data_IF_990281086477
#
_entry.id   IF_990281086477
#
_cell.length_a   1.000
_cell.length_b   1.000
_cell.length_c   1.000
_cell.angle_alpha   90.00
_cell.angle_beta   90.00
_cell.angle_gamma   90.00
#
_symmetry.space_group_name_H-M   'P 1'
#
loop_
_entity.id
_entity.type
_entity.pdbx_description
1 polymer ?
#
# COMPACT_ATOMS: atom_id res chain seq x y z
N UNK A 1 -9.30 -24.69 -2.20
CA UNK A 1 -9.01 -23.83 -1.62
C UNK A 1 -7.59 -23.88 -0.48
N UNK A 2 -6.77 -23.60 -1.10
CA UNK A 2 -4.89 -23.10 -0.16
C UNK A 2 -5.09 -21.62 0.15
N UNK A 3 -5.32 -21.14 0.96
CA UNK A 3 -5.33 -19.69 1.54
C UNK A 3 -3.15 -19.72 2.12
N UNK A 4 -2.33 -19.53 1.37
CA UNK A 4 -1.17 -18.90 1.67
C UNK A 4 -1.10 -17.58 2.55
N UNK A 5 -1.42 -17.50 3.85
CA UNK A 5 -0.39 -16.70 4.89
C UNK A 5 0.25 -16.70 5.36
N UNK A 6 1.34 -15.88 4.91
CA UNK A 6 2.59 -15.97 6.34
C UNK A 6 2.22 -14.88 7.10
N UNK A 7 3.04 -15.02 7.96
CA UNK A 7 2.70 -14.81 9.61
C UNK A 7 2.66 -13.44 10.16
N UNK A 8 2.22 -12.27 9.09
CA UNK A 8 2.07 -11.02 8.96
C UNK A 8 0.45 -10.03 9.43
N UNK A 9 0.58 -9.19 9.44
CA UNK A 9 -0.79 -8.46 9.65
C UNK A 9 -1.96 -9.04 8.54
N UNK A 10 -1.65 -9.30 7.70
CA UNK A 10 -2.31 -10.35 5.92
C UNK A 10 -2.69 -11.35 6.26
N UNK A 11 -2.23 -12.08 7.47
CA UNK A 11 -2.59 -13.44 8.28
C UNK A 11 -3.93 -12.99 9.35
N UNK A 12 -4.04 -12.08 9.87
CA UNK A 12 -5.45 -11.64 10.45
C UNK A 12 -6.59 -11.52 9.49
N UNK A 13 -6.53 -10.32 8.28
CA UNK A 13 -7.13 -10.16 7.32
C UNK A 13 -7.85 -12.02 6.93
N UNK A 14 -7.10 -12.84 6.33
CA UNK A 14 -7.30 -14.15 5.75
C UNK A 14 -7.97 -14.95 7.05
N UNK A 15 -7.10 -14.97 8.09
CA UNK A 15 -7.92 -15.78 8.94
C UNK A 15 -9.27 -15.75 9.50
N UNK A 16 -9.66 -14.49 9.49
CA UNK A 16 -11.00 -13.69 9.68
C UNK A 16 -11.83 -14.22 8.61
N UNK A 17 -11.50 -14.36 7.84
CA UNK A 17 -12.28 -14.66 5.99
C UNK A 17 -12.26 -16.20 6.32
N UNK A 18 -11.94 -17.11 7.23
CA UNK A 18 -12.30 -18.43 7.34
C UNK A 18 -12.81 -18.55 8.38
N UNK A 19 -12.64 -17.76 9.87
CA UNK A 19 -13.70 -17.75 10.56
C UNK A 19 -14.90 -17.34 10.52
N UNK A 20 -14.77 -16.13 9.98
CA UNK A 20 -16.53 -15.63 10.01
C UNK A 20 -16.91 -16.06 8.46
N UNK A 21 -16.45 -17.00 7.78
CA UNK A 21 -17.38 -18.38 6.80
C UNK A 21 -17.70 -16.90 6.05
N UNK A 22 -16.80 -15.75 5.50
CA UNK A 22 -17.18 -14.87 4.18
C UNK A 22 -17.36 -15.28 3.12
N UNK A 23 -18.40 -14.72 1.98
CA UNK A 23 -18.78 -15.18 0.98
C UNK A 23 -17.49 -14.87 -0.29
N UNK A 24 -16.58 -14.14 0.00
CA UNK A 24 -15.62 -13.51 -0.71
C UNK A 24 -14.10 -15.01 -0.45
N UNK A 25 -13.55 -14.97 -1.65
CA UNK A 25 -12.30 -15.16 -2.07
C UNK A 25 -11.35 -13.97 -1.47
N UNK A 26 -10.33 -14.36 -0.65
CA UNK A 26 -9.67 -13.68 -0.35
C UNK A 26 -7.71 -13.77 -0.39
N UNK A 27 -7.18 -13.30 -1.08
CA UNK A 27 -5.68 -13.58 -2.05
C UNK A 27 -4.89 -12.50 -1.11
N UNK A 28 -4.04 -13.04 0.37
CA UNK A 28 -3.03 -12.43 0.90
C UNK A 28 -1.57 -12.35 0.17
N UNK A 29 -0.53 -11.34 0.31
CA UNK A 29 0.14 -11.39 -0.43
C UNK A 29 1.56 -10.39 0.36
N UNK A 30 2.20 -10.78 0.97
CA UNK A 30 3.31 -10.38 2.22
C UNK A 30 4.54 -9.84 0.92
N UNK A 31 4.71 -8.59 0.86
CA UNK A 31 5.89 -8.01 -0.22
C UNK A 31 6.91 -8.11 0.91
N UNK A 32 8.12 -8.98 1.13
CA UNK A 32 9.11 -9.11 1.98
C UNK A 32 10.49 -8.92 1.38
N UNK A 33 10.98 -8.17 1.56
CA UNK A 33 12.45 -8.44 0.82
C UNK A 33 13.47 -8.26 2.45
N UNK A 34 14.58 -8.54 2.41
CA UNK A 34 15.86 -8.15 2.88
C UNK A 34 16.29 -6.96 2.90
N UNK A 35 16.29 -6.35 4.24
CA UNK A 35 17.26 -4.89 4.26
C UNK A 35 18.14 -4.66 5.19
N UNK A 36 18.94 -5.11 4.12
CA UNK A 36 20.99 -4.93 5.30
C UNK A 36 21.92 -4.34 4.23
N UNK A 37 22.52 -3.83 5.34
CA UNK A 37 23.39 -3.58 4.18
C UNK A 37 24.64 -4.35 4.07
N UNK A 38 24.81 -4.63 2.53
CA UNK A 38 25.73 -5.66 1.76
C UNK A 38 26.16 -5.16 0.69
N UNK A 39 27.73 -5.92 0.31
CA UNK A 39 28.28 -5.23 -1.22
C UNK A 39 27.23 -5.41 -2.34
N UNK A 40 25.83 -6.02 -2.50
CA UNK A 40 25.47 -6.18 -3.51
C UNK A 40 23.72 -5.39 -3.19
N UNK A 41 23.58 -4.97 -2.37
CA UNK A 41 23.08 -3.78 -2.10
C UNK A 41 22.54 -2.54 -3.22
N UNK A 42 21.45 -2.51 -3.26
CA UNK A 42 20.98 -1.58 -4.41
C UNK A 42 21.67 -0.14 -4.24
N UNK A 43 21.95 0.62 -5.10
CA UNK A 43 22.86 2.28 -5.17
C UNK A 43 21.86 2.82 -6.01
N UNK A 44 21.78 4.01 -5.30
CA UNK A 44 21.33 5.04 -6.00
C UNK A 44 22.23 5.39 -7.46
N UNK A 45 20.82 5.32 -8.54
CA UNK A 45 20.99 5.47 -9.51
C UNK A 45 21.30 3.79 -10.54
N UNK A 46 20.85 2.81 -9.67
CA UNK A 46 20.57 1.45 -10.09
C UNK A 46 19.50 1.43 -10.90
N UNK A 47 19.44 0.76 -11.78
CA UNK A 47 18.10 0.08 -12.90
C UNK A 47 17.74 -0.51 -12.50
N UNK A 48 16.43 -1.57 -11.75
CA UNK A 48 16.02 -2.89 -11.53
C UNK A 48 14.91 -2.91 -12.60
N UNK A 49 14.72 -3.90 -12.70
CA UNK A 49 13.24 -5.06 -13.36
C UNK A 49 12.33 -5.08 -12.64
N UNK A 50 11.36 -4.32 -12.46
CA UNK A 50 9.82 -4.69 -11.56
C UNK A 50 9.51 -6.52 -12.12
N UNK A 51 8.56 -7.35 -11.53
CA UNK A 51 8.20 -8.29 -12.03
C UNK A 51 7.09 -7.67 -12.80
N UNK A 52 7.13 -8.79 -13.92
CA UNK A 52 6.34 -7.87 -15.41
C UNK A 52 7.23 -7.13 -16.14
N UNK A 53 8.34 -6.78 -15.83
CA UNK A 53 9.55 -6.42 -17.04
C UNK A 53 9.52 -4.92 -16.72
N UNK A 54 8.55 -4.02 -16.20
CA UNK A 54 9.20 -2.41 -16.28
C UNK A 54 10.29 -1.95 -15.42
N UNK A 55 11.04 -1.69 -16.13
CA UNK A 55 12.41 -0.82 -15.81
C UNK A 55 12.15 0.28 -14.90
N UNK A 56 12.80 0.44 -13.51
CA UNK A 56 12.62 1.32 -12.42
C UNK A 56 14.34 1.83 -12.09
N UNK A 57 14.36 3.43 -11.84
CA UNK A 57 15.65 4.12 -11.55
C UNK A 57 15.26 4.13 -10.52
N UNK A 58 16.42 3.50 -9.21
CA UNK A 58 16.48 3.66 -8.20
C UNK A 58 17.29 4.89 -7.37
N UNK A 59 16.68 6.29 -7.48
CA UNK A 59 17.43 7.54 -7.56
C UNK A 59 17.75 7.61 -5.63
N UNK A 60 16.68 6.94 -5.11
CA UNK A 60 16.67 6.74 -3.23
C UNK A 60 16.60 5.61 -2.90
N UNK A 61 17.48 4.54 -2.57
CA UNK A 61 17.54 3.23 -2.27
C UNK A 61 16.59 2.99 -0.95
N UNK A 62 16.20 4.51 0.06
CA UNK A 62 15.08 4.74 1.11
C UNK A 62 13.75 4.41 1.11
N UNK A 63 13.65 4.37 -0.21
CA UNK A 63 11.79 4.54 -1.06
C UNK A 63 11.90 3.10 -1.79
N UNK A 64 12.40 2.01 -1.15
CA UNK A 64 12.49 0.19 -1.35
C UNK A 64 11.11 -0.02 -1.23
N UNK A 65 9.91 0.21 0.18
CA UNK A 65 9.17 -0.27 -0.22
C UNK A 65 7.78 -0.42 -1.24
N UNK A 66 7.88 0.85 -2.06
CA UNK A 66 7.07 1.05 -2.94
C UNK A 66 7.47 -0.20 -4.32
N UNK A 67 8.95 -0.51 -4.26
CA UNK A 67 9.58 -1.35 -4.86
C UNK A 67 9.31 -2.63 -4.96
N UNK A 68 8.86 -3.12 -3.60
CA UNK A 68 9.21 -4.59 -3.77
C UNK A 68 7.15 -4.76 -3.37
N UNK A 69 6.78 -3.33 -3.10
CA UNK A 69 4.57 -3.79 -3.34
C UNK A 69 4.57 -3.79 -5.11
N UNK A 70 5.64 -2.85 -5.72
CA UNK A 70 5.40 -2.75 -7.11
C UNK A 70 5.27 -5.01 -8.15
N UNK A 71 6.65 -5.19 -7.44
CA UNK A 71 5.98 -6.80 -7.33
C UNK A 71 5.07 -7.41 -6.98
N UNK A 72 5.02 -7.44 -5.68
CA UNK A 72 3.57 -8.38 -5.53
C UNK A 72 2.48 -7.51 -5.77
N UNK A 73 2.39 -6.41 -6.35
CA UNK A 73 0.91 -5.91 -6.99
C UNK A 73 1.00 -6.52 -8.61
N UNK A 74 1.95 -6.50 -9.22
CA UNK A 74 2.28 -7.01 -10.31
C UNK A 74 1.89 -8.35 -10.66
N UNK A 75 2.29 -9.38 -9.46
CA UNK A 75 2.09 -10.82 -9.12
C UNK A 75 0.65 -11.21 -8.68
N UNK A 76 0.37 -10.26 -8.03
CA UNK A 76 -1.06 -10.29 -7.49
C UNK A 76 -2.29 -10.69 -8.65
N UNK A 77 -1.77 -9.40 -9.86
CA UNK A 77 -2.52 -9.51 -10.99
C UNK A 77 -2.76 -10.40 -12.03
N UNK A 78 -2.15 -11.66 -11.71
CA UNK A 78 -1.87 -12.95 -12.85
C UNK A 78 -3.27 -13.56 -12.45
N UNK A 79 -3.93 -13.17 -10.88
CA UNK A 79 -5.14 -13.90 -10.86
C UNK A 79 -6.40 -13.16 -11.38
N UNK A 80 -7.17 -13.49 -13.05
CA UNK A 80 -7.51 -13.10 -13.64
C UNK A 80 -8.95 -12.37 -13.05
N UNK A 81 -9.54 -13.27 -11.51
CA UNK A 81 -10.56 -13.22 -11.25
C UNK A 81 -10.40 -12.28 -9.86
N UNK A 82 -9.64 -11.31 -9.80
CA UNK A 82 -9.70 -10.34 -8.71
C UNK A 82 -11.00 -9.40 -9.27
N UNK A 83 -12.42 -8.50 -8.19
CA UNK A 83 -12.38 -7.73 -8.51
C UNK A 83 -12.25 -6.51 -7.58
N UNK A 84 -11.19 -6.74 -6.84
CA UNK A 84 -9.96 -5.02 -6.72
C UNK A 84 -8.90 -5.65 -5.97
N UNK A 85 -8.11 -4.64 -5.79
CA UNK A 85 -6.73 -4.95 -4.93
C UNK A 85 -6.40 -3.79 -4.00
N UNK A 86 -5.81 -4.11 -2.66
CA UNK A 86 -5.89 -3.49 -1.97
C UNK A 86 -4.33 -4.06 -0.94
N UNK A 87 -3.63 -3.02 -1.10
CA UNK A 87 -2.64 -2.51 -0.64
C UNK A 87 -2.18 -1.44 0.40
N UNK A 88 -1.16 -2.22 1.47
CA UNK A 88 -1.19 -1.63 3.22
C UNK A 88 0.08 -1.34 2.85
N UNK A 89 0.64 -0.15 3.42
CA UNK A 89 2.20 -0.14 3.68
C UNK A 89 2.03 1.61 4.41
N UNK A 90 3.49 0.96 5.18
CA UNK A 90 3.81 2.38 5.74
C UNK A 90 4.99 2.90 4.77
N UNK A 91 4.29 3.65 3.58
CA UNK A 91 4.74 4.01 2.90
C UNK A 91 5.61 5.24 2.49
N UNK A 92 4.97 6.26 3.52
CA UNK A 92 5.83 7.60 3.22
C UNK A 92 5.65 8.29 4.76
N UNK A 93 6.85 8.91 5.02
CA UNK A 93 6.97 10.02 6.05
C UNK A 93 6.40 11.31 5.49
N UNK A 94 5.57 11.36 4.45
CA UNK A 94 5.23 12.72 3.70
C UNK A 94 3.49 12.64 3.97
N UNK A 95 3.33 11.40 4.24
CA UNK A 95 1.63 10.95 5.14
C UNK A 95 1.48 11.60 5.96
N UNK A 96 2.74 11.41 7.10
CA UNK A 96 2.63 11.48 8.53
C UNK A 96 2.78 13.10 9.20
N UNK A 97 3.74 13.63 7.59
CA UNK A 97 3.79 15.02 7.82
C UNK A 97 2.54 16.30 7.13
N UNK A 98 1.66 15.23 6.27
CA UNK A 98 0.07 15.86 5.80
C UNK A 98 -0.73 15.69 6.83
N UNK A 99 -0.95 14.43 7.43
CA UNK A 99 -2.04 13.60 8.43
C UNK A 99 -2.04 13.43 9.51
N UNK A 100 -0.65 13.37 10.44
CA UNK A 100 -0.25 13.35 11.33
C UNK A 100 -0.18 11.96 12.01
N UNK A 101 -0.74 11.46 12.86
CA UNK A 101 -0.09 9.59 13.35
C UNK A 101 -1.46 9.07 13.98
N UNK A 102 -2.49 9.86 13.54
CA UNK A 102 -3.96 9.35 13.69
C UNK A 102 -4.92 9.23 12.44
N UNK A 103 -4.59 9.57 11.45
CA UNK A 103 -5.27 9.72 9.89
C UNK A 103 -4.12 8.85 8.98
N UNK A 104 -4.36 7.80 8.72
CA UNK A 104 -4.11 6.81 7.39
C UNK A 104 -4.82 7.70 6.02
N UNK A 105 -3.92 7.67 5.21
CA UNK A 105 -4.45 7.83 3.88
C UNK A 105 -4.83 6.99 3.04
N UNK A 106 -5.58 6.97 2.35
CA UNK A 106 -6.15 5.91 1.23
C UNK A 106 -6.18 7.18 0.03
N UNK A 107 -5.70 5.93 -1.15
CA UNK A 107 -5.53 6.73 -2.84
C UNK A 107 -6.14 5.69 -3.51
N UNK A 108 -6.68 6.33 -4.59
CA UNK A 108 -7.24 4.92 -5.08
C UNK A 108 -7.30 5.74 -6.99
N UNK A 109 -7.86 4.65 -8.07
CA UNK A 109 -8.15 4.85 -9.04
C UNK A 109 -9.64 4.50 -9.76
N UNK A 110 -10.30 4.34 -8.31
CA UNK A 110 -11.73 4.23 -8.38
C UNK A 110 -12.01 4.84 -7.27
N UNK A 111 -13.36 6.19 -7.39
CA UNK A 111 -13.83 6.75 -6.46
C UNK A 111 -15.06 5.91 -5.61
N UNK A 112 -15.67 5.13 -6.60
CA UNK A 112 -16.71 4.43 -6.03
C UNK A 112 -16.48 3.27 -4.77
N UNK A 113 -15.28 2.67 -4.83
CA UNK A 113 -14.48 1.69 -3.89
C UNK A 113 -13.99 2.74 -2.73
N UNK A 114 -13.28 3.63 -2.75
CA UNK A 114 -13.21 4.87 -2.33
C UNK A 114 -14.12 4.91 -0.83
N UNK A 115 -15.67 5.11 -1.43
CA UNK A 115 -16.17 6.26 -1.08
C UNK A 115 -17.13 4.65 0.08
N UNK A 116 -16.82 3.96 -0.76
CA UNK A 116 -17.04 2.26 0.01
C UNK A 116 -16.43 2.23 1.61
N UNK A 117 -14.62 1.73 1.27
CA UNK A 117 -14.36 2.03 2.35
C UNK A 117 -14.25 3.18 3.22
N UNK A 118 -14.52 4.18 2.68
CA UNK A 118 -14.32 5.14 3.61
C UNK A 118 -16.06 5.04 4.77
N UNK A 119 -17.11 4.38 4.02
CA UNK A 119 -18.36 4.39 4.48
C UNK A 119 -17.89 3.33 5.64
N UNK A 120 -17.07 2.11 5.33
CA UNK A 120 -16.67 1.27 6.58
C UNK A 120 -15.78 1.76 7.48
N UNK A 121 -14.76 2.57 6.98
CA UNK A 121 -13.82 2.92 8.37
C UNK A 121 -15.04 3.60 9.07
N UNK A 122 -16.12 4.49 8.93
CA UNK A 122 -16.59 5.35 10.08
C UNK A 122 -17.20 4.44 10.77
N UNK A 123 -18.26 3.31 9.95
CA UNK A 123 -18.67 2.40 11.04
C UNK A 123 -17.20 1.69 12.42
N UNK A 124 -16.20 1.56 11.50
CA UNK A 124 -15.17 0.86 12.51
C UNK A 124 -14.75 1.38 13.51
N UNK A 125 -14.96 2.92 13.18
CA UNK A 125 -13.85 3.87 13.82
C UNK A 125 -12.73 4.23 13.44
N UNK A 126 -12.17 3.57 12.42
CA UNK A 126 -10.51 3.57 12.01
C UNK A 126 -10.58 5.22 11.19
N UNK A 127 -9.72 6.05 11.06
CA UNK A 127 -9.37 7.39 10.76
C UNK A 127 -8.46 6.86 9.22
N UNK A 128 -9.17 7.45 8.22
CA UNK A 128 -8.84 7.34 6.77
C UNK A 128 -9.03 8.98 6.08
N UNK A 129 -8.18 9.17 5.16
CA UNK A 129 -8.37 10.42 4.74
C UNK A 129 -7.92 10.42 2.96
N UNK A 130 -9.27 10.48 2.13
CA UNK A 130 -8.96 10.34 1.01
C UNK A 130 -7.72 11.09 0.72
N UNK A 131 -6.38 11.02 -0.09
CA UNK A 131 -5.64 11.85 -0.98
C UNK A 131 -6.15 11.53 -2.49
N UNK A 132 -5.80 12.47 -3.23
CA UNK A 132 -5.64 12.54 -4.59
C UNK A 132 -4.36 12.17 -5.31
N UNK A 133 -4.79 11.72 -6.62
CA UNK A 133 -3.75 11.12 -7.64
C UNK A 133 -3.96 12.37 -8.84
N UNK A 134 -3.15 13.40 -8.49
CA UNK A 134 -2.89 14.33 -9.83
C UNK A 134 -2.33 14.10 -10.77
N UNK A 135 -2.19 13.71 -11.83
CA UNK A 135 -1.89 13.70 -13.44
C UNK A 135 -0.72 14.57 -13.43
N UNK A 136 -0.48 16.05 -13.08
CA UNK A 136 0.27 16.89 -13.18
C UNK A 136 1.52 16.13 -12.73
N UNK A 137 1.75 15.46 -11.61
CA UNK A 137 2.47 15.30 -10.38
C UNK A 137 3.45 14.15 -11.18
N UNK A 138 3.02 12.95 -11.94
CA UNK A 138 3.12 11.92 -12.67
C UNK A 138 4.70 12.21 -13.17
N UNK A 139 4.52 13.28 -14.07
CA UNK A 139 5.90 13.11 -15.05
C UNK A 139 6.74 13.67 -14.26
N UNK A 140 6.96 14.06 -12.17
CA UNK A 140 8.02 14.02 -11.73
C UNK A 140 8.70 12.77 -11.42
N UNK A 141 8.21 11.58 -12.14
CA UNK A 141 8.76 10.28 -12.26
C UNK A 141 9.27 10.14 -13.28
N UNK A 142 9.28 10.43 -14.35
CA UNK A 142 9.58 10.60 -15.54
C UNK A 142 11.43 10.04 -15.37
N UNK A 143 12.11 9.54 -16.23
CA UNK A 143 13.41 9.40 -16.13
C UNK A 143 14.00 8.93 -18.02
N UNK A 144 15.39 9.78 -17.93
CA UNK A 144 15.73 8.81 -19.29
C UNK A 144 16.41 7.07 -19.38
N UNK A 145 16.57 6.69 -18.18
CA UNK A 145 17.57 5.81 -18.66
C UNK A 145 16.10 4.35 -18.24
N UNK A 146 15.53 4.69 -17.75
CA UNK A 146 14.06 3.90 -17.16
C UNK A 146 12.63 3.78 -17.62
N UNK A 147 11.71 3.36 -17.85
CA UNK A 147 10.37 3.34 -17.73
C UNK A 147 10.09 4.69 -16.97
N UNK A 148 10.63 4.30 -15.52
CA UNK A 148 10.04 4.96 -14.33
C UNK A 148 11.03 5.27 -13.35
N UNK A 149 11.37 7.08 -12.31
CA UNK A 149 11.91 6.83 -11.63
C UNK A 149 11.47 6.05 -10.11
N UNK A 150 12.11 5.71 -9.19
CA UNK A 150 11.40 5.59 -7.51
C UNK A 150 10.85 6.79 -7.29
N UNK A 151 11.51 7.67 -6.96
CA UNK A 151 10.68 8.99 -6.59
C UNK A 151 10.49 10.22 -7.08
N UNK A 152 10.24 10.68 -7.30
CA UNK A 152 9.76 12.28 -7.87
C UNK A 152 9.76 13.88 -6.95
N UNK A 153 8.87 14.58 -7.33
CA UNK A 153 9.21 16.09 -6.53
C UNK A 153 9.06 15.39 -4.92
N UNK A 154 9.87 16.31 -4.34
CA UNK A 154 9.67 15.87 -2.64
C UNK A 154 8.44 16.33 -2.04
N UNK A 155 8.08 17.73 -2.56
CA UNK A 155 6.43 18.16 -2.30
C UNK A 155 5.38 17.27 -2.91
N UNK A 156 4.29 17.56 -1.87
CA UNK A 156 3.25 16.18 -2.42
C UNK A 156 3.99 14.74 -2.72
N UNK A 157 5.07 14.31 -1.33
CA UNK A 157 6.03 13.21 -1.82
C UNK A 157 4.91 11.64 -1.42
N UNK A 158 3.29 11.80 -0.48
CA UNK A 158 2.88 10.52 -0.64
C UNK A 158 1.70 10.33 -1.78
N UNK A 159 1.40 11.67 -2.56
CA UNK A 159 0.94 11.92 -3.77
C UNK A 159 1.85 11.17 -4.72
N UNK A 160 3.19 11.26 -4.96
CA UNK A 160 3.88 11.21 -6.06
C UNK A 160 4.19 9.55 -5.65
N UNK A 161 4.11 9.17 -4.56
CA UNK A 161 4.44 7.27 -4.20
C UNK A 161 3.03 6.33 -4.49
N UNK A 162 2.02 7.20 -4.34
CA UNK A 162 0.38 6.63 -5.16
C UNK A 162 0.54 6.44 -6.40
N UNK A 163 1.19 7.35 -7.39
CA UNK A 163 1.46 7.57 -8.58
C UNK A 163 2.22 6.69 -8.92
N UNK A 164 3.16 6.40 -8.36
CA UNK A 164 4.26 5.46 -8.48
C UNK A 164 3.67 3.78 -8.59
N UNK A 165 2.83 3.77 -7.69
CA UNK A 165 2.15 2.07 -7.39
C UNK A 165 1.15 2.21 -8.10
N UNK A 166 0.31 3.21 -9.07
CA UNK A 166 -0.61 3.30 -9.68
C UNK A 166 0.17 2.65 -10.87
N UNK A 167 1.24 2.96 -11.52
CA UNK A 167 2.09 2.69 -12.80
C UNK A 167 1.89 1.25 -13.02
N UNK A 168 1.73 0.25 -11.50
CA UNK A 168 1.71 -0.88 -11.74
C UNK A 168 0.28 -1.65 -11.56
N UNK A 169 -0.23 -0.82 -11.32
CA UNK A 169 -2.47 -1.47 -11.53
C UNK A 169 -2.67 -1.22 -12.84
N UNK A 170 -3.29 -2.22 -13.00
CA UNK A 170 -4.02 -2.55 -14.14
C UNK A 170 -5.35 -1.26 -14.12
N UNK A 171 -5.26 -0.61 -15.28
CA UNK A 171 -6.56 0.85 -15.40
C UNK A 171 -7.92 0.44 -14.62
N UNK A 172 -8.40 -0.69 -15.92
CA UNK A 172 -9.61 -1.93 -15.00
C UNK A 172 -10.22 -2.24 -14.26
N UNK A 173 -8.54 -2.83 -13.06
CA UNK A 173 -8.79 -3.59 -11.58
C UNK A 173 -8.87 -1.92 -10.90
N UNK A 174 -9.94 -1.63 -9.80
CA UNK A 174 -10.54 -1.40 -8.51
C UNK A 174 -8.70 -1.26 -7.76
N UNK A 175 -8.84 -0.27 -6.69
CA UNK A 175 -7.75 -0.41 -6.50
C UNK A 175 -7.69 0.96 -5.22
N UNK A 176 -7.09 0.23 -3.83
CA UNK A 176 -6.68 1.01 -2.99
C UNK A 176 -5.80 0.73 -2.27
N UNK A 177 -4.89 2.31 -2.08
CA UNK A 177 -3.52 1.97 -1.47
C UNK A 177 -3.96 2.71 0.26
N UNK A 178 -3.41 1.77 1.01
CA UNK A 178 -4.03 2.42 2.36
C UNK A 178 -2.15 2.24 2.84
N UNK A 179 -2.15 3.99 2.99
CA UNK A 179 -0.32 4.40 3.77
C UNK A 179 -1.06 4.69 5.07
N UNK A 180 -0.40 3.98 5.42
CA UNK A 180 -0.91 3.80 7.14
C UNK A 180 0.78 3.89 7.95
N UNK A 181 1.25 4.85 7.75
CA UNK A 181 2.67 5.20 8.20
C UNK A 181 2.36 6.20 9.54
N UNK A 182 3.18 6.28 10.43
CA UNK A 182 3.03 6.83 11.81
C UNK A 182 1.65 6.64 12.23
N UNK A 183 0.59 5.40 11.31
CA UNK A 183 -0.56 5.07 12.30
C UNK A 183 -0.34 3.94 12.98
N UNK A 184 0.58 2.78 12.62
CA UNK A 184 1.14 1.97 12.56
C UNK A 184 0.99 1.36 14.23
N UNK A 185 1.81 1.94 14.93
CA UNK A 185 2.67 2.30 16.20
C UNK A 185 1.93 3.44 16.90
N UNK A 186 1.38 2.83 18.10
CA UNK A 186 0.91 4.07 18.86
C UNK A 186 2.15 4.05 20.14
N UNK A 187 2.87 5.33 20.19
CA UNK A 187 3.89 5.20 21.47
C UNK A 187 3.41 6.07 21.83
N UNK A 188 2.04 7.06 22.14
CA UNK A 188 1.59 7.43 23.37
C UNK A 188 0.24 6.66 24.29
N UNK A 189 -0.23 7.38 24.61
CA UNK A 189 -1.52 6.89 25.86
C UNK A 189 -2.37 5.86 24.90
N UNK A 190 -3.09 4.88 25.20
CA UNK A 190 -4.07 4.19 24.62
C UNK A 190 -5.12 5.28 24.20
N UNK A 191 -5.96 5.25 23.28
CA UNK A 191 -6.93 5.94 23.00
C UNK A 191 -8.49 5.03 21.68
N UNK A 192 -9.74 5.60 22.18
CA UNK A 192 -10.36 4.58 21.08
C UNK A 192 -10.24 2.74 21.49
N UNK A 193 -10.23 2.69 20.55
CA UNK A 193 -9.79 0.94 20.31
C UNK A 193 -8.40 1.06 19.56
N UNK A 194 -7.42 2.06 19.93
CA UNK A 194 -5.87 2.33 19.41
C UNK A 194 -4.97 1.74 20.98
N UNK A 195 -4.49 0.73 20.79
CA UNK A 195 -3.51 0.23 22.49
C UNK A 195 -2.42 0.93 22.18
N UNK A 196 -1.68 0.72 23.18
CA UNK A 196 -0.31 0.95 23.02
C UNK A 196 0.31 0.04 22.20
N UNK A 197 1.33 0.22 21.52
CA UNK A 197 2.13 -0.38 20.48
C UNK A 197 1.57 -0.58 19.44
N UNK A 198 1.84 -1.89 18.72
CA UNK A 198 1.11 -1.96 17.39
C UNK A 198 -0.58 -1.44 17.32
N UNK A 199 -1.31 -1.32 16.43
CA UNK A 199 -2.46 -0.56 16.21
C UNK A 199 -3.46 -1.39 16.01
N UNK A 200 -2.86 -1.98 14.60
CA UNK A 200 -4.16 -3.48 13.80
C UNK A 200 -4.46 -2.64 13.15
N UNK A 201 -4.32 -1.16 12.76
CA UNK A 201 -4.92 -0.48 11.57
C UNK A 201 -4.95 -0.77 10.65
N UNK A 202 -6.31 -0.99 9.55
CA UNK A 202 -6.74 -1.33 8.43
C UNK A 202 -7.83 -3.04 8.84
N UNK A 203 -6.93 -3.70 10.01
CA UNK A 203 -7.69 -5.18 9.60
C UNK A 203 -8.98 -4.58 10.10
N UNK A 204 -10.03 -4.01 10.67
CA UNK A 204 -11.55 -3.73 11.16
C UNK A 204 -11.83 -3.24 10.01
N UNK A 205 -11.25 -2.59 9.20
CA UNK A 205 -12.14 -1.94 7.87
C UNK A 205 -11.83 -3.16 7.01
N UNK A 206 -11.10 -3.93 6.43
CA UNK A 206 -10.61 -4.76 5.38
C UNK A 206 -12.00 -5.67 5.72
N UNK A 207 -12.16 -6.16 7.34
CA UNK A 207 -12.86 -7.34 7.44
C UNK A 207 -13.94 -6.68 7.46
N UNK A 208 -14.41 -5.64 7.70
CA UNK A 208 -15.49 -5.40 7.59
C UNK A 208 -16.32 -5.35 6.19
N UNK A 209 -15.33 -4.74 4.94
CA UNK A 209 -15.37 -4.47 3.67
C UNK A 209 -16.06 -5.99 3.31
N UNK A 210 -15.28 -6.96 3.85
CA UNK A 210 -15.34 -7.90 3.46
C UNK A 210 -16.58 -9.15 3.78
N UNK A 211 -17.82 -8.47 4.44
CA UNK A 211 -19.04 -8.40 4.80
C UNK A 211 -20.10 -8.51 3.53
#
# INVERSE_FOLDING_TARGET
RHTRCSRDWSSDVCSSDLELKLPIAIDAWAALAENMISDTATRPSDVITIYGGKTVEVLNPDAEGRLVLADAIVKAQENKNLDAIVDVATLTGAKVVALGTRYSAVMTNNDDLCAEFLDVTDVTGEQFWQLPLPEELRASLDTPIADIANIGERMGGALVAGLFLKEFINDELPWLHLDIAGVELNTGKAHGHTPVGATGVSVRSLIEMAK
#
